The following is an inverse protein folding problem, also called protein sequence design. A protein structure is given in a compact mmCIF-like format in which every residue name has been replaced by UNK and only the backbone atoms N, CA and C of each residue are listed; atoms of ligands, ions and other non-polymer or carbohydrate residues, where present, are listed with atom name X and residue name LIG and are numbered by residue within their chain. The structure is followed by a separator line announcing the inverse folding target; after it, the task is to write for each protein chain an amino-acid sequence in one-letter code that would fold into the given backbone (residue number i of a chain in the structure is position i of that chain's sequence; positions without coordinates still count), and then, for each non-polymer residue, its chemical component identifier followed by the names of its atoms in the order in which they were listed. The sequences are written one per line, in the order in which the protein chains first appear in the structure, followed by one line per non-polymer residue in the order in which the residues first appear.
data_IF_473089979910
#
_entry.id   IF_473089979910
#
_cell.length_a   1.000
_cell.length_b   1.000
_cell.length_c   1.000
_cell.angle_alpha   90.00
_cell.angle_beta   90.00
_cell.angle_gamma   90.00
#
_symmetry.space_group_name_H-M   'P 1'
#
loop_
_entity.id
_entity.type
_entity.pdbx_description
1 polymer ?
#
# COMPACT_ATOMS: atom_id res chain seq x y z
N UNK A 1 26.48 3.92 -1.83
CA UNK A 1 27.13 3.05 -2.41
C UNK A 1 27.84 2.63 -3.38
N UNK A 2 26.30 2.09 -4.15
CA UNK A 2 26.31 1.74 -5.35
C UNK A 2 27.07 2.38 -6.60
N UNK A 3 26.86 3.68 -6.47
CA UNK A 3 27.55 5.07 -7.44
C UNK A 3 28.39 5.10 -7.07
N UNK A 4 29.31 5.13 -5.63
CA UNK A 4 30.96 4.60 -5.89
C UNK A 4 31.27 3.32 -6.32
N UNK A 5 30.73 2.52 -6.77
CA UNK A 5 31.26 1.33 -7.38
C UNK A 5 30.95 1.46 -8.40
N UNK A 6 29.96 1.91 -9.35
CA UNK A 6 29.79 2.24 -10.59
C UNK A 6 29.23 2.93 -10.80
N UNK A 7 29.44 4.84 -10.76
CA UNK A 7 28.79 5.85 -11.18
C UNK A 7 28.02 5.73 -11.97
N UNK A 8 26.50 6.39 -11.84
CA UNK A 8 25.75 6.56 -12.93
C UNK A 8 24.76 5.37 -13.14
N UNK A 9 25.13 4.22 -12.45
CA UNK A 9 24.58 2.86 -13.48
C UNK A 9 23.31 2.73 -12.39
N UNK A 10 23.38 2.69 -10.79
CA UNK A 10 22.58 2.19 -10.46
C UNK A 10 21.18 3.22 -9.93
N UNK A 11 21.69 4.70 -10.47
CA UNK A 11 20.60 5.42 -10.00
C UNK A 11 20.48 6.35 -11.32
N UNK A 12 18.80 6.76 -11.17
CA UNK A 12 18.47 7.72 -12.28
C UNK A 12 19.50 9.26 -12.29
N UNK A 13 19.28 9.90 -13.79
CA UNK A 13 19.57 11.09 -13.74
C UNK A 13 18.68 11.63 -14.30
N UNK A 14 18.48 12.69 -14.16
CA UNK A 14 17.86 14.23 -14.74
C UNK A 14 19.23 14.11 -15.91
N UNK A 15 18.17 15.15 -17.21
CA UNK A 15 19.13 15.71 -18.43
C UNK A 15 20.49 16.48 -18.23
N UNK A 16 20.36 16.87 -16.55
CA UNK A 16 21.48 17.90 -16.42
C UNK A 16 22.34 16.98 -15.60
N UNK A 17 22.04 15.96 -15.47
CA UNK A 17 23.40 14.65 -15.16
C UNK A 17 22.95 14.59 -13.39
N UNK A 18 21.88 15.51 -12.66
CA UNK A 18 21.36 15.42 -11.10
C UNK A 18 20.93 13.89 -10.87
N UNK A 19 20.69 13.45 -9.84
CA UNK A 19 20.19 12.42 -9.26
C UNK A 19 18.72 12.32 -9.26
N UNK A 20 18.28 12.12 -9.75
CA UNK A 20 16.22 12.08 -9.79
C UNK A 20 16.05 11.17 -8.44
N UNK A 21 14.75 12.49 -8.04
CA UNK A 21 14.50 12.19 -6.59
C UNK A 21 12.97 11.95 -6.95
N UNK A 22 12.26 11.25 -7.56
CA UNK A 22 10.92 10.79 -7.36
C UNK A 22 10.57 10.11 -6.48
N UNK A 23 11.82 9.71 -5.73
CA UNK A 23 11.05 8.90 -3.90
C UNK A 23 11.06 10.12 -2.97
N UNK A 24 11.40 11.22 -3.15
CA UNK A 24 12.23 12.35 -2.05
C UNK A 24 12.70 11.59 -0.88
N UNK A 25 13.53 11.03 -1.21
CA UNK A 25 14.81 10.37 -0.24
C UNK A 25 15.71 10.30 -0.97
N UNK A 26 16.23 11.13 -2.12
CA UNK A 26 17.88 11.49 -2.44
C UNK A 26 18.21 10.86 -3.93
N UNK A 27 17.38 10.02 -4.29
CA UNK A 27 17.68 9.19 -5.28
C UNK A 27 16.92 7.84 -5.74
N UNK A 28 16.31 7.83 -7.06
CA UNK A 28 15.99 6.63 -7.38
C UNK A 28 16.50 5.09 -8.34
N UNK A 29 15.79 4.84 -7.65
CA UNK A 29 16.78 3.32 -8.51
C UNK A 29 16.48 2.82 -9.66
N UNK A 30 17.46 2.93 -10.95
CA UNK A 30 17.36 2.97 -12.02
C UNK A 30 16.65 1.20 -12.88
N UNK A 31 15.55 0.95 -12.52
CA UNK A 31 15.10 -0.53 -12.18
C UNK A 31 15.21 -1.10 -13.76
N UNK A 32 14.77 -0.62 -14.39
CA UNK A 32 14.87 -0.74 -16.28
C UNK A 32 16.35 -1.13 -16.30
N UNK A 33 17.26 -0.87 -15.68
CA UNK A 33 18.55 -1.22 -16.21
C UNK A 33 19.18 -2.63 -15.95
N UNK A 34 19.42 -3.67 -16.95
CA UNK A 34 19.68 -4.63 -16.02
C UNK A 34 20.34 -5.56 -15.35
N UNK A 35 21.46 -4.88 -15.13
CA UNK A 35 22.20 -5.17 -13.77
C UNK A 35 21.27 -4.49 -12.26
N UNK A 36 20.62 -3.07 -12.52
CA UNK A 36 19.94 -3.02 -11.50
C UNK A 36 19.04 -3.92 -11.47
N UNK A 37 18.06 -4.07 -12.13
CA UNK A 37 16.60 -5.20 -12.59
C UNK A 37 17.36 -6.63 -11.74
N UNK A 38 18.78 -7.41 -12.03
CA UNK A 38 18.85 -8.20 -12.11
C UNK A 38 19.84 -8.28 -10.29
N UNK A 39 20.15 -7.85 -9.76
CA UNK A 39 20.34 -7.44 -8.31
C UNK A 39 19.27 -7.71 -7.02
N UNK A 40 18.12 -6.65 -8.16
CA UNK A 40 17.11 -6.04 -7.30
C UNK A 40 15.82 -7.96 -7.64
N UNK A 41 16.13 -8.25 -8.81
CA UNK A 41 15.79 -9.45 -8.91
C UNK A 41 16.06 -10.90 -8.09
N UNK A 42 17.65 -11.12 -8.01
CA UNK A 42 18.41 -12.02 -7.30
C UNK A 42 18.50 -11.61 -5.54
N UNK A 43 18.20 -10.80 -5.25
CA UNK A 43 17.97 -10.41 -3.81
C UNK A 43 16.95 -10.62 -3.19
N UNK A 44 15.60 -11.01 -4.00
CA UNK A 44 14.43 -10.79 -3.44
C UNK A 44 14.50 -12.63 -3.89
N UNK A 45 14.79 -13.08 -4.76
CA UNK A 45 15.26 -15.04 -4.45
C UNK A 45 16.23 -15.46 -3.81
N UNK A 46 17.02 -14.55 -3.33
CA UNK A 46 17.74 -15.02 -2.22
C UNK A 46 17.14 -14.72 -0.52
N UNK A 47 16.33 -14.16 -0.64
CA UNK A 47 15.46 -13.87 0.74
C UNK A 47 14.48 -14.99 0.86
N UNK A 48 14.13 -15.59 -0.67
CA UNK A 48 12.72 -16.03 -0.76
C UNK A 48 13.31 -17.74 0.14
N UNK A 49 14.64 -18.03 -0.48
CA UNK A 49 14.95 -19.28 -0.52
C UNK A 49 16.17 -19.73 1.01
N UNK A 50 16.75 -18.12 1.34
CA UNK A 50 17.47 -18.43 2.20
C UNK A 50 16.77 -18.43 3.71
N UNK A 51 16.08 -17.66 3.75
CA UNK A 51 15.09 -17.29 4.82
C UNK A 51 13.50 -17.44 5.10
N UNK A 52 13.65 -18.64 3.58
CA UNK A 52 12.16 -18.67 3.94
C UNK A 52 10.45 -18.11 4.06
N UNK A 53 11.07 -16.58 3.40
CA UNK A 53 9.53 -15.46 3.41
C UNK A 53 9.16 -15.81 2.46
N UNK A 54 7.66 -15.63 2.79
CA UNK A 54 6.28 -15.97 2.42
C UNK A 54 5.80 -14.45 1.39
N UNK A 55 6.51 -13.86 1.52
CA UNK A 55 5.64 -12.27 0.69
C UNK A 55 7.03 -10.88 0.47
N UNK A 56 6.86 -10.31 -0.32
CA UNK A 56 7.72 -9.08 -0.69
C UNK A 56 6.78 -7.67 -0.58
N UNK A 57 7.24 -6.81 0.15
CA UNK A 57 6.26 -5.24 -0.28
C UNK A 57 6.89 -4.59 -0.55
N UNK A 58 7.01 -4.03 -1.90
CA UNK A 58 8.20 -2.66 -2.11
C UNK A 58 7.35 -1.68 -1.98
N UNK A 59 8.44 -0.64 -1.27
CA UNK A 59 8.31 0.38 -0.92
C UNK A 59 8.02 1.30 -2.13
N UNK A 60 6.96 2.52 -2.29
CA UNK A 60 7.65 3.02 -3.25
C UNK A 60 7.40 2.14 -4.95
N UNK A 61 6.67 1.13 -5.15
CA UNK A 61 6.89 0.47 -6.50
C UNK A 61 6.43 0.91 -7.32
N UNK A 62 5.51 2.40 -7.51
CA UNK A 62 5.06 3.50 -8.27
C UNK A 62 6.61 3.89 -9.13
N UNK A 63 8.01 3.80 -8.75
CA UNK A 63 9.56 3.89 -8.82
C UNK A 63 10.08 3.23 -10.19
N UNK A 64 9.85 1.81 -9.74
CA UNK A 64 10.10 0.27 -9.91
C UNK A 64 9.16 0.40 -11.64
N UNK A 65 9.94 -0.29 -12.55
CA UNK A 65 9.25 -0.78 -13.88
C UNK A 65 8.44 -1.63 -13.68
N UNK A 66 7.04 -2.18 -14.70
CA UNK A 66 6.28 -3.18 -15.00
C UNK A 66 7.29 -4.09 -15.61
N UNK A 67 7.93 -4.04 -16.02
CA UNK A 67 8.57 -5.09 -16.83
C UNK A 67 9.55 -5.99 -15.23
N UNK A 68 10.23 -5.26 -14.76
CA UNK A 68 10.74 -5.71 -13.38
C UNK A 68 9.82 -6.83 -12.83
N UNK A 69 8.95 -6.20 -11.98
CA UNK A 69 7.73 -6.68 -11.16
C UNK A 69 7.23 -7.58 -11.86
N UNK A 70 6.80 -7.99 -13.27
CA UNK A 70 6.61 -8.99 -13.79
C UNK A 70 7.78 -9.99 -13.89
N UNK A 71 8.85 -9.95 -13.95
CA UNK A 71 9.76 -10.64 -14.03
C UNK A 71 10.38 -11.45 -12.55
N UNK A 72 10.18 -10.56 -11.43
CA UNK A 72 10.30 -11.01 -10.30
C UNK A 72 8.74 -11.91 -9.92
N UNK A 73 7.69 -11.72 -10.43
CA UNK A 73 5.96 -12.87 -10.34
C UNK A 73 6.89 -14.02 -10.84
N UNK A 74 7.02 -14.01 -12.00
CA UNK A 74 7.05 -15.30 -12.68
C UNK A 74 8.36 -15.99 -12.22
N UNK A 75 9.26 -15.53 -11.48
CA UNK A 75 10.56 -15.81 -11.25
C UNK A 75 10.54 -16.74 -9.95
N UNK A 76 9.06 -16.41 -8.93
CA UNK A 76 8.79 -16.82 -7.84
C UNK A 76 7.75 -17.72 -8.28
N UNK A 77 7.09 -17.66 -9.01
CA UNK A 77 6.05 -18.84 -9.36
C UNK A 77 6.76 -20.02 -9.86
N UNK A 78 7.75 -19.80 -11.09
CA UNK A 78 8.37 -20.55 -11.54
C UNK A 78 8.89 -21.81 -10.66
N UNK A 79 9.45 -21.33 -9.56
CA UNK A 79 10.52 -21.64 -8.07
C UNK A 79 9.68 -22.47 -7.20
N UNK A 80 8.79 -21.13 -6.75
CA UNK A 80 7.99 -21.58 -5.64
C UNK A 80 5.95 -22.14 -6.15
N UNK A 81 6.11 -22.04 -6.95
CA UNK A 81 3.96 -22.35 -7.45
C UNK A 81 3.87 -20.92 -7.59
N UNK A 82 2.66 -20.79 -8.27
CA UNK A 82 1.69 -19.62 -8.99
C UNK A 82 1.19 -18.94 -7.44
N UNK A 83 1.41 -18.06 -6.87
CA UNK A 83 0.70 -17.02 -6.01
C UNK A 83 1.14 -17.42 -4.88
N UNK A 84 2.41 -18.78 -4.57
CA UNK A 84 2.71 -18.71 -3.31
C UNK A 84 3.65 -18.00 -2.22
N UNK A 85 4.10 -17.32 -3.04
CA UNK A 85 4.90 -16.23 -2.73
C UNK A 85 3.83 -14.84 -2.99
N UNK A 86 3.77 -13.99 -1.84
CA UNK A 86 2.61 -12.67 -1.80
C UNK A 86 4.00 -11.59 -2.31
N UNK A 87 3.35 -10.67 -3.67
CA UNK A 87 4.21 -9.71 -4.17
C UNK A 87 3.21 -8.64 -4.63
N UNK A 88 3.95 -7.53 -3.89
CA UNK A 88 3.02 -6.33 -3.51
C UNK A 88 3.56 -5.33 -3.58
N UNK A 89 3.24 -3.89 -3.54
CA UNK A 89 3.63 -2.58 -3.19
C UNK A 89 2.77 -1.49 -3.04
N UNK A 90 3.40 -0.58 -3.03
CA UNK A 90 3.04 1.27 -2.94
C UNK A 90 2.88 1.67 -4.77
N UNK A 91 1.76 1.56 -4.72
CA UNK A 91 1.37 2.10 -6.44
C UNK A 91 1.42 3.62 -6.78
N UNK A 92 2.52 4.43 -5.86
CA UNK A 92 2.99 5.33 -6.23
C UNK A 92 4.37 6.15 -5.94
N UNK A 93 4.56 7.25 -6.31
CA UNK A 93 6.06 8.07 -5.81
C UNK A 93 5.34 9.35 -5.28
N UNK A 94 6.62 10.01 -4.92
CA UNK A 94 6.83 11.14 -4.28
C UNK A 94 6.60 12.29 -5.20
N UNK A 95 7.16 12.10 -6.14
CA UNK A 95 7.38 13.13 -7.34
C UNK A 95 7.53 12.36 -9.06
N UNK A 96 8.25 12.95 -9.93
CA UNK A 96 8.14 12.45 -11.13
C UNK A 96 9.80 11.79 -10.99
N UNK A 97 9.80 11.11 -11.36
CA UNK A 97 11.07 10.11 -11.80
C UNK A 97 11.62 9.69 -13.25
N UNK A 98 12.38 10.35 -13.30
CA UNK A 98 13.70 10.30 -14.98
C UNK A 98 13.89 8.86 -15.46
N UNK A 99 12.63 8.09 -15.62
CA UNK A 99 12.60 6.69 -16.03
C UNK A 99 13.34 6.44 -17.44
N UNK A 100 14.06 5.93 -17.87
CA UNK A 100 14.55 5.82 -19.00
C UNK A 100 13.64 5.26 -20.12
N UNK A 101 13.80 6.08 -21.47
CA UNK A 101 13.73 4.69 -22.56
C UNK A 101 11.69 4.26 -22.24
N UNK A 102 11.33 3.50 -22.91
CA UNK A 102 10.24 2.74 -23.01
C UNK A 102 9.71 2.19 -21.74
N UNK A 103 10.50 2.26 -20.92
CA UNK A 103 10.02 1.69 -19.49
C UNK A 103 8.76 2.41 -18.69
N UNK A 104 7.64 1.59 -18.06
CA UNK A 104 6.55 1.77 -17.81
C UNK A 104 6.45 1.70 -16.01
N UNK A 105 6.51 2.61 -15.25
CA UNK A 105 6.55 2.54 -13.83
C UNK A 105 4.86 1.86 -13.45
N UNK A 106 5.62 0.98 -12.44
CA UNK A 106 4.00 0.23 -11.60
C UNK A 106 3.58 1.55 -11.04
N UNK A 107 3.23 2.51 -11.66
CA UNK A 107 1.96 3.22 -10.63
C UNK A 107 0.57 2.35 -11.04
N UNK A 108 -0.22 3.02 -10.00
CA UNK A 108 -1.89 2.84 -10.32
C UNK A 108 -2.73 2.39 -11.25
N UNK A 109 -2.34 3.40 -12.32
CA UNK A 109 -2.56 3.69 -13.85
C UNK A 109 -2.64 2.42 -14.67
N UNK A 110 -1.43 1.66 -14.11
CA UNK A 110 -0.42 0.81 -15.34
C UNK A 110 -0.94 -0.27 -14.56
N UNK A 111 -2.02 -0.81 -13.09
CA UNK A 111 -1.62 -2.11 -13.09
C UNK A 111 -2.57 -3.28 -13.89
N UNK A 112 -2.96 -2.76 -15.06
CA UNK A 112 -3.39 -3.50 -16.40
C UNK A 112 -2.42 -4.16 -17.11
N UNK A 113 -1.17 -3.78 -16.64
CA UNK A 113 0.26 -4.13 -17.50
C UNK A 113 1.27 -5.28 -16.19
N UNK A 114 0.64 -5.07 -15.11
CA UNK A 114 1.24 -5.86 -14.24
C UNK A 114 0.48 -7.51 -14.60
N UNK A 115 1.45 -8.72 -14.01
CA UNK A 115 1.17 -9.99 -14.00
C UNK A 115 0.20 -9.54 -12.58
N UNK A 116 -1.25 -10.46 -12.73
CA UNK A 116 -2.10 -11.32 -11.67
C UNK A 116 -2.19 -11.26 -10.32
N UNK A 117 -0.54 -11.99 -10.10
CA UNK A 117 0.13 -11.96 -8.84
C UNK A 117 1.00 -11.12 -8.75
N UNK A 118 0.84 -9.54 -8.71
CA UNK A 118 1.47 -8.42 -8.75
C UNK A 118 0.16 -7.62 -7.74
N UNK A 119 0.18 -7.40 -6.37
CA UNK A 119 -0.84 -6.93 -5.75
C UNK A 119 0.07 -5.29 -5.49
N UNK A 120 -1.04 -4.61 -5.34
CA UNK A 120 -1.08 -3.22 -5.51
C UNK A 120 -2.06 -2.59 -4.45
N UNK A 121 -1.51 -1.61 -2.89
CA UNK A 121 -1.79 -0.72 -2.24
C UNK A 121 -3.30 0.16 -2.63
N UNK A 122 -4.90 -0.49 -2.50
CA UNK A 122 -5.74 0.21 -2.89
C UNK A 122 -6.15 1.71 -2.04
N UNK A 123 -5.43 2.51 -2.70
CA UNK A 123 -6.39 3.95 -1.54
C UNK A 123 -7.35 4.65 -2.46
N UNK A 124 -8.08 4.28 -3.11
CA UNK A 124 -9.34 4.19 -3.65
C UNK A 124 -10.08 4.02 -2.45
N UNK A 125 -10.01 2.41 -2.14
CA UNK A 125 -10.24 1.91 -1.04
C UNK A 125 -10.51 2.49 0.37
N UNK A 126 -9.14 2.98 0.42
CA UNK A 126 -8.89 3.34 1.72
C UNK A 126 -9.70 4.89 1.87
N UNK A 127 -9.43 5.95 0.96
CA UNK A 127 -10.07 6.94 0.96
C UNK A 127 -12.28 7.02 0.78
N UNK A 128 -12.24 6.09 -0.12
CA UNK A 128 -13.56 5.92 0.08
C UNK A 128 -14.15 5.30 1.15
N UNK A 129 -13.59 4.69 1.93
CA UNK A 129 -13.97 4.13 3.47
C UNK A 129 -14.15 6.04 4.58
N UNK A 130 -12.48 5.82 4.77
CA UNK A 130 -12.23 6.68 5.72
C UNK A 130 -11.95 8.34 5.61
N UNK A 131 -12.10 8.48 4.62
CA UNK A 131 -11.91 9.54 3.84
C UNK A 131 -10.47 10.13 3.86
N UNK A 132 -10.37 11.17 3.00
CA UNK A 132 -8.72 11.63 2.22
C UNK A 132 -7.99 11.83 3.06
N UNK A 133 -6.65 11.26 2.81
CA UNK A 133 -5.24 10.67 3.22
C UNK A 133 -4.50 11.48 4.14
N UNK A 134 -4.98 12.85 3.32
CA UNK A 134 -4.05 13.90 3.49
C UNK A 134 -4.67 15.08 4.11
N UNK A 135 -6.22 15.01 4.08
CA UNK A 135 -6.85 15.68 4.54
C UNK A 135 -7.63 15.33 5.56
N UNK A 136 -7.21 16.16 6.73
CA UNK A 136 -8.10 15.64 8.68
C UNK A 136 -9.39 15.77 8.46
N UNK A 137 -10.32 16.49 7.71
CA UNK A 137 -11.51 17.00 7.96
C UNK A 137 -12.69 16.37 6.83
N UNK A 138 -11.71 15.81 5.67
CA UNK A 138 -12.85 15.17 4.40
C UNK A 138 -13.01 13.99 4.77
N UNK A 139 -14.30 13.73 5.09
CA UNK A 139 -14.87 12.54 5.81
C UNK A 139 -15.05 11.20 4.78
N UNK A 140 -14.82 10.00 4.79
CA UNK A 140 -15.30 8.84 3.66
C UNK A 140 -16.72 8.51 4.04
N UNK A 141 -16.96 7.62 3.80
CA UNK A 141 -18.21 6.58 3.68
C UNK A 141 -18.99 6.73 5.19
N UNK A 142 -18.14 6.27 6.13
CA UNK A 142 -18.34 5.29 7.21
C UNK A 142 -18.30 6.62 8.59
N UNK A 143 -18.10 8.15 8.04
CA UNK A 143 -17.80 9.43 8.97
C UNK A 143 -18.32 10.24 8.03
N UNK A 144 -19.34 10.27 7.53
CA UNK A 144 -20.31 11.31 6.85
C UNK A 144 -20.22 11.88 5.52
N UNK A 145 -19.40 11.32 4.51
CA UNK A 145 -19.27 11.15 3.42
C UNK A 145 -20.41 10.94 2.81
N UNK A 146 -21.22 11.70 1.65
CA UNK A 146 -22.42 11.33 0.80
C UNK A 146 -21.82 10.46 -0.71
N UNK A 147 -22.54 10.14 -1.76
CA UNK A 147 -22.04 9.74 -2.76
C UNK A 147 -21.15 8.91 -2.75
N UNK A 148 -20.83 7.92 -2.07
CA UNK A 148 -19.82 7.28 -2.24
C UNK A 148 -20.23 5.52 -2.09
N UNK A 149 -21.19 5.46 -2.47
CA UNK A 149 -21.72 4.17 -2.32
C UNK A 149 -21.03 3.39 -3.63
N UNK A 150 -21.22 4.28 -4.69
CA UNK A 150 -20.06 3.27 -6.29
C UNK A 150 -19.14 2.74 -5.78
N UNK A 151 -18.11 3.94 -5.02
CA UNK A 151 -16.69 3.60 -4.73
C UNK A 151 -16.75 2.16 -3.69
N UNK A 152 -17.93 2.42 -2.62
CA UNK A 152 -17.80 1.16 -1.83
C UNK A 152 -17.80 -0.03 -2.27
N UNK A 153 -19.08 -0.19 -3.83
CA UNK A 153 -19.30 -1.17 -4.37
C UNK A 153 -18.24 -1.36 -5.23
N UNK A 154 -17.36 -0.81 -5.64
CA UNK A 154 -16.28 -0.99 -6.51
C UNK A 154 -15.03 -1.48 -5.84
N UNK A 155 -14.71 -1.05 -4.89
CA UNK A 155 -14.22 -1.46 -3.31
C UNK A 155 -13.91 -2.98 -3.28
N UNK A 156 -15.51 -3.19 -2.48
CA UNK A 156 -15.84 -4.36 -2.54
C UNK A 156 -15.80 -5.87 -3.53
N UNK A 157 -15.63 -5.24 -4.59
CA UNK A 157 -15.25 -5.75 -6.24
C UNK A 157 -13.64 -5.86 -6.42
N UNK A 158 -12.89 -5.33 -5.65
CA UNK A 158 -11.57 -5.21 -5.76
C UNK A 158 -11.10 -4.53 -6.67
N UNK A 159 -12.08 -3.48 -7.34
CA UNK A 159 -11.93 -2.21 -8.15
C UNK A 159 -11.38 -3.37 -9.77
N UNK A 160 -12.21 -4.24 -9.22
CA UNK A 160 -11.80 -5.45 -11.26
C UNK A 160 -12.11 -4.80 -12.19
N UNK A 161 -11.78 -4.64 -13.67
CA UNK A 161 -12.36 -4.45 -14.79
C UNK A 161 -13.27 -5.88 -15.29
N UNK A 162 -14.27 -5.47 -14.82
CA UNK A 162 -15.43 -6.70 -15.50
C UNK A 162 -16.49 -5.64 -16.38
N UNK A 163 -17.85 -6.08 -16.07
CA UNK A 163 -18.87 -4.63 -16.41
C UNK A 163 -19.08 -3.68 -15.80
N UNK A 164 -17.91 -3.32 -15.03
CA UNK A 164 -17.91 -2.15 -14.46
C UNK A 164 -17.76 -0.56 -15.66
N UNK A 165 -18.86 0.12 -16.04
CA UNK A 165 -18.68 1.43 -16.28
C UNK A 165 -17.53 2.34 -15.60
N UNK A 166 -17.38 2.41 -14.29
CA UNK A 166 -16.36 2.88 -13.15
C UNK A 166 -14.80 2.87 -14.40
N UNK A 167 -14.18 3.96 -14.76
CA UNK A 167 -13.11 4.36 -15.32
C UNK A 167 -11.75 3.93 -14.29
N UNK A 168 -11.83 4.28 -12.97
CA UNK A 168 -11.10 3.93 -12.42
C UNK A 168 -10.70 2.01 -11.80
N UNK A 169 -12.05 1.50 -12.09
CA UNK A 169 -11.69 -0.11 -11.72
C UNK A 169 -10.39 -0.82 -13.47
N UNK A 170 -9.93 -0.88 -12.45
CA UNK A 170 -8.48 -1.54 -13.75
C UNK A 170 -7.67 -2.96 -13.75
N UNK A 171 -8.49 -3.35 -12.41
CA UNK A 171 -7.28 -4.58 -12.22
C UNK A 171 -7.79 -5.68 -13.10
N UNK A 172 -7.16 -6.69 -12.98
CA UNK A 172 -7.61 -8.00 -13.80
C UNK A 172 -8.58 -8.87 -13.21
N UNK A 173 -7.64 -8.82 -11.61
CA UNK A 173 -8.17 -9.63 -10.67
C UNK A 173 -8.01 -9.54 -9.42
N UNK A 174 -8.69 -9.85 -8.37
CA UNK A 174 -8.55 -9.27 -6.93
C UNK A 174 -7.54 -9.41 -6.39
N UNK A 175 -6.68 -10.15 -6.99
CA UNK A 175 -5.02 -10.54 -6.11
C UNK A 175 -4.23 -9.29 -6.78
N UNK A 176 -4.71 -8.32 -7.40
CA UNK A 176 -3.83 -6.87 -7.55
C UNK A 176 -4.43 -6.11 -6.73
N UNK A 177 -5.20 -6.24 -5.73
CA UNK A 177 -5.55 -5.52 -5.11
C UNK A 177 -5.17 -5.46 -3.26
N UNK A 178 -4.80 -4.96 -2.61
CA UNK A 178 -4.36 -4.81 -1.61
C UNK A 178 -5.30 -4.03 -0.40
N UNK A 179 -6.79 -4.36 -0.25
CA UNK A 179 -7.57 -3.90 0.69
C UNK A 179 -7.16 -3.36 2.31
N UNK A 180 -7.08 -2.17 2.17
CA UNK A 180 -6.75 -1.74 3.67
C UNK A 180 -7.86 -0.36 4.07
N UNK A 181 -7.12 0.04 4.92
CA UNK A 181 -8.10 1.51 5.53
C UNK A 181 -6.55 2.57 6.19
N UNK A 182 -5.75 1.52 6.86
CA UNK A 182 -4.32 2.35 7.39
C UNK A 182 -2.99 1.44 7.41
N UNK A 183 -2.40 2.19 7.51
CA UNK A 183 -0.87 1.42 7.47
C UNK A 183 0.19 2.28 8.38
N UNK A 184 1.51 1.98 8.64
CA UNK A 184 2.51 2.57 9.33
C UNK A 184 2.40 3.98 8.95
N UNK A 185 2.18 4.34 7.30
CA UNK A 185 2.41 6.10 7.10
C UNK A 185 0.50 7.19 7.49
N UNK A 186 0.93 8.07 7.66
CA UNK A 186 -0.45 8.58 7.59
C UNK A 186 -1.15 8.76 8.96
N UNK A 187 -2.39 8.91 9.65
CA UNK A 187 -3.31 8.30 10.04
C UNK A 187 -3.38 7.40 10.51
N UNK A 188 -3.57 6.61 11.73
CA UNK A 188 -4.36 5.27 12.16
C UNK A 188 -5.53 5.61 11.80
N UNK A 189 -6.76 4.66 11.34
CA UNK A 189 -7.98 5.10 10.93
C UNK A 189 -8.76 4.99 12.84
N UNK A 190 -8.55 5.60 13.63
CA UNK A 190 -8.57 5.43 15.30
C UNK A 190 -8.87 7.50 14.84
N UNK A 191 -7.05 7.32 14.38
CA UNK A 191 -7.20 8.76 14.28
C UNK A 191 -7.65 9.81 13.48
N UNK A 192 -7.88 9.02 12.12
CA UNK A 192 -8.26 9.77 10.94
C UNK A 192 -10.07 10.26 11.40
N UNK A 193 -10.92 9.03 11.96
CA UNK A 193 -11.91 9.01 12.46
C UNK A 193 -11.99 10.29 13.21
N UNK A 194 -11.24 10.40 14.15
CA UNK A 194 -10.87 11.31 15.41
C UNK A 194 -10.96 12.81 14.84
N UNK A 195 -10.78 12.83 13.60
CA UNK A 195 -10.84 14.68 13.01
C UNK A 195 -12.40 14.86 12.66
N UNK A 196 -13.00 13.76 12.63
CA UNK A 196 -14.66 14.53 12.45
C UNK A 196 -15.35 13.78 13.11
N UNK A 197 -15.19 13.06 13.92
CA UNK A 197 -16.25 12.29 15.20
C UNK A 197 -15.45 12.71 16.64
N UNK A 198 -15.94 13.37 17.43
CA UNK A 198 -15.46 13.86 18.75
C UNK A 198 -15.54 12.68 19.78
N UNK A 199 -17.31 12.44 19.27
CA UNK A 199 -17.53 11.48 20.50
C UNK A 199 -16.77 10.08 20.10
N UNK A 200 -16.52 9.37 21.18
CA UNK A 200 -15.54 8.18 21.29
C UNK A 200 -16.48 6.86 21.33
N UNK A 201 -17.81 6.51 22.02
CA UNK A 201 -18.81 5.83 21.17
C UNK A 201 -19.24 5.48 20.16
N UNK A 202 -19.44 6.63 19.41
CA UNK A 202 -19.72 6.63 17.79
C UNK A 202 -18.05 6.71 17.29
N UNK A 203 -17.44 7.37 17.53
CA UNK A 203 -16.21 6.43 16.83
C UNK A 203 -15.90 4.87 16.78
N UNK A 204 -16.21 4.37 17.80
CA UNK A 204 -16.28 2.98 18.50
C UNK A 204 -17.22 2.30 17.45
N UNK A 205 -18.36 3.00 17.13
CA UNK A 205 -19.13 2.73 15.90
C UNK A 205 -18.38 2.52 14.47
N UNK A 206 -18.42 3.59 14.03
CA UNK A 206 -17.88 3.47 12.86
C UNK A 206 -16.48 3.06 12.68
N UNK A 207 -15.63 2.90 13.81
CA UNK A 207 -14.24 1.85 13.68
C UNK A 207 -14.49 0.67 13.06
N UNK A 208 -15.66 -0.45 14.07
CA UNK A 208 -16.32 -1.64 13.56
C UNK A 208 -16.62 -1.32 11.96
N UNK A 209 -17.76 -0.18 11.65
CA UNK A 209 -18.34 -0.43 10.03
C UNK A 209 -17.21 -0.44 9.30
N UNK A 210 -16.41 0.72 9.64
CA UNK A 210 -14.89 0.67 8.69
C UNK A 210 -14.24 -1.12 8.43
N UNK A 211 -14.05 -1.24 9.51
CA UNK A 211 -13.79 -2.84 9.43
C UNK A 211 -14.36 -3.78 8.87
N UNK A 212 -15.65 -3.96 9.31
CA UNK A 212 -16.37 -4.59 8.28
C UNK A 212 -16.54 -4.59 6.66
N UNK A 213 -16.57 -3.53 6.23
CA UNK A 213 -16.48 -3.25 4.57
C UNK A 213 -15.21 -3.82 4.30
N UNK A 214 -13.72 -3.41 4.80
CA UNK A 214 -12.46 -3.45 3.95
C UNK A 214 -12.03 -5.18 4.69
N UNK A 215 -12.70 -5.58 5.53
CA UNK A 215 -12.18 -7.11 5.76
C UNK A 215 -13.35 -7.99 4.95
N UNK A 216 -14.19 -7.84 4.18
CA UNK A 216 -15.39 -8.43 3.44
C UNK A 216 -15.12 -8.03 2.50
N UNK A 217 -14.28 -7.09 1.88
CA UNK A 217 -14.04 -6.73 -0.11
C UNK A 217 -13.07 -8.41 -0.50
N UNK A 218 -13.32 -8.34 -1.85
CA UNK A 218 -11.92 -9.43 -2.53
C UNK A 218 -10.86 -8.63 -2.49
N UNK A 219 -10.10 -9.47 -2.73
CA UNK A 219 -8.47 -9.10 -2.91
C UNK A 219 -7.50 -9.41 -1.09
N UNK A 220 -6.88 -9.34 -1.77
CA UNK A 220 -5.82 -9.48 -0.27
C UNK A 220 -5.95 -8.16 0.61
N UNK A 221 -6.28 -8.78 1.99
CA UNK A 221 -6.43 -7.87 2.98
C UNK A 221 -5.07 -7.62 3.95
N UNK A 222 -5.11 -6.26 4.08
CA UNK A 222 -4.14 -5.94 4.74
C UNK A 222 -5.02 -5.25 6.09
N UNK A 223 -3.89 -5.08 7.21
CA UNK A 223 -4.47 -3.99 8.45
C UNK A 223 -3.36 -3.54 9.49
N UNK A 224 -3.15 -2.67 9.60
CA UNK A 224 -2.12 -2.02 10.49
C UNK A 224 -2.00 -2.71 12.41
N UNK A 225 -1.40 -3.04 12.21
CA UNK A 225 -1.16 -4.23 13.93
C UNK A 225 -2.00 -2.73 15.08
N UNK A 226 -2.85 -3.08 16.02
CA UNK A 226 -3.04 -2.24 16.73
C UNK A 226 -4.41 -1.80 16.53
N UNK A 227 -5.04 -1.94 15.13
CA UNK A 227 -6.18 -1.43 14.42
C UNK A 227 -6.94 -1.71 15.14
N UNK A 228 -6.94 -2.75 15.75
CA UNK A 228 -8.21 -3.93 16.04
C UNK A 228 -8.63 -3.75 17.51
N UNK A 229 -7.55 -2.51 18.17
CA UNK A 229 -7.80 -1.97 19.48
C UNK A 229 -7.59 -0.34 19.52
N UNK A 230 -8.06 -0.06 18.55
CA UNK A 230 -8.03 1.86 18.24
C UNK A 230 -6.65 1.99 18.34
N UNK A 231 -5.43 1.75 17.96
CA UNK A 231 -4.56 2.36 17.69
C UNK A 231 -4.03 3.73 17.29
N UNK A 232 -3.38 4.69 18.08
CA UNK A 232 -3.21 5.57 17.82
C UNK A 232 -1.65 6.14 18.02
N UNK A 233 -1.49 7.39 17.20
CA UNK A 233 -0.50 8.51 17.37
C UNK A 233 -0.50 9.69 17.84
N UNK A 234 -1.54 9.50 18.90
CA UNK A 234 -2.29 11.15 19.31
C UNK A 234 -2.43 11.70 18.17
N UNK A 235 -3.08 11.51 17.20
CA UNK A 235 -3.49 12.10 16.48
C UNK A 235 -2.68 12.90 15.38
N UNK A 236 -0.95 12.59 15.21
CA UNK A 236 -0.18 12.86 14.44
C UNK A 236 -0.15 12.02 13.07
N UNK A 237 -0.38 12.63 12.17
CA UNK A 237 -0.20 12.17 10.60
C UNK A 237 1.31 11.61 10.44
N UNK A 238 2.17 12.18 10.66
CA UNK A 238 3.61 11.42 9.96
C UNK A 238 4.38 11.60 11.31
N UNK A 239 4.90 10.28 11.44
CA UNK A 239 5.73 9.95 12.51
C UNK A 239 6.76 8.82 12.80
N UNK A 240 7.09 9.11 11.20
CA UNK A 240 8.74 7.95 11.13
C UNK A 240 9.91 8.43 11.95
N UNK A 241 9.79 9.52 12.21
CA UNK A 241 10.96 9.60 12.79
C UNK A 241 10.51 10.42 14.42
N UNK A 242 9.20 10.26 14.51
CA UNK A 242 9.02 10.77 16.29
C UNK A 242 9.20 9.25 17.26
N UNK A 243 9.74 10.14 18.40
CA UNK A 243 9.99 8.92 19.68
C UNK A 243 9.12 7.56 19.72
N UNK A 244 10.11 6.46 19.53
CA UNK A 244 9.18 5.20 19.79
C UNK A 244 8.25 4.84 20.54
N UNK A 245 7.82 5.75 21.63
CA UNK A 245 6.78 5.99 22.44
C UNK A 245 5.51 6.09 21.96
N UNK A 246 5.54 6.91 20.48
CA UNK A 246 4.61 7.57 19.59
C UNK A 246 4.13 5.89 18.92
N UNK A 247 4.90 5.47 18.22
CA UNK A 247 5.11 4.61 17.21
C UNK A 247 4.80 3.09 18.07
N UNK A 248 5.07 2.49 19.02
CA UNK A 248 4.91 1.94 19.71
C UNK A 248 3.39 0.84 19.94
N UNK A 249 2.92 0.03 20.17
CA UNK A 249 1.93 -0.69 19.93
C UNK A 249 1.90 -0.77 21.69
N UNK A 250 0.45 0.06 21.92
CA UNK A 250 0.48 0.13 23.28
C UNK A 250 -1.27 -1.02 24.19
N UNK A 251 -0.03 -2.11 24.39
CA UNK A 251 -1.25 -3.10 24.71
C UNK A 251 -2.20 -3.27 25.86
N UNK A 252 -1.89 -2.04 26.72
CA UNK A 252 -2.94 -1.63 27.48
C UNK A 252 -4.40 -1.28 26.57
N UNK A 253 -4.40 -0.35 25.47
CA UNK A 253 -5.40 -0.73 24.82
C UNK A 253 -6.42 -1.84 24.39
N UNK A 254 -5.81 -2.65 23.92
CA UNK A 254 -6.28 -3.85 23.90
C UNK A 254 -7.50 -4.68 24.86
N UNK A 255 -6.85 -4.17 25.99
CA UNK A 255 -7.88 -4.24 27.53
C UNK A 255 -9.24 -3.60 27.46
N UNK A 256 -8.88 -2.26 27.06
CA UNK A 256 -9.38 -0.53 27.30
C UNK A 256 -10.58 -1.36 26.19
N UNK A 257 -10.42 -1.50 24.91
CA UNK A 257 -10.56 -1.62 23.83
C UNK A 257 -11.55 -3.19 23.36
N UNK A 258 -11.46 -3.72 24.35
CA UNK A 258 -11.47 -5.38 24.60
C UNK A 258 -12.99 -5.59 23.58
N UNK A 259 -13.98 -4.48 23.05
CA UNK A 259 -14.87 -5.30 22.38
C UNK A 259 -14.90 -5.14 21.32
N UNK A 260 -13.84 -3.97 20.48
CA UNK A 260 -13.42 -3.95 19.66
C UNK A 260 -12.71 -4.93 19.08
N UNK A 261 -11.36 -5.32 19.78
CA UNK A 261 -11.10 -6.41 19.41
C UNK A 261 -11.57 -7.78 19.56
N UNK A 262 -12.69 -8.20 20.04
CA UNK A 262 -13.15 -9.12 19.79
C UNK A 262 -13.83 -9.10 18.29
N UNK A 263 -14.61 -8.02 18.21
CA UNK A 263 -15.66 -7.66 17.36
C UNK A 263 -14.67 -8.45 15.48
N UNK A 264 -13.01 -7.35 15.69
CA UNK A 264 -12.56 -7.91 14.30
C UNK A 264 -11.95 -9.47 14.63
N UNK A 265 -11.73 -10.11 16.03
CA UNK A 265 -11.53 -11.47 16.35
C UNK A 265 -13.02 -12.01 15.53
N UNK A 266 -14.22 -11.50 15.25
CA UNK A 266 -15.29 -12.23 14.59
C UNK A 266 -15.50 -11.60 13.12
N UNK A 267 -14.91 -10.90 12.60
CA UNK A 267 -15.05 -10.90 10.58
C UNK A 267 -13.83 -12.03 9.83
#
# INVERSE_FOLDING_TARGET
NLNKAVPWYYFRTEEDGTISNGSACGNDVASERSMCAEYILNSVLYWAEEYHIDGFRFDLMGLLDVDLMNRIRRALDERYGEGEILLFGEPWAAEQTAMEGDAVPALKENIGRLDRGVGMFCDDTRDAIKGHVFEAKIPGFVNGAEDLEQDILESVRAWCKGESENKKAKAKAPSQVITYVSAHDNWTLWDKLGKTILDEEERLRVNKMAAAIYMTCQGNLFFLSGEEFARTKDGLENTYNAPIELNRLDWQRAYAYSDLRRYYQGL
#
